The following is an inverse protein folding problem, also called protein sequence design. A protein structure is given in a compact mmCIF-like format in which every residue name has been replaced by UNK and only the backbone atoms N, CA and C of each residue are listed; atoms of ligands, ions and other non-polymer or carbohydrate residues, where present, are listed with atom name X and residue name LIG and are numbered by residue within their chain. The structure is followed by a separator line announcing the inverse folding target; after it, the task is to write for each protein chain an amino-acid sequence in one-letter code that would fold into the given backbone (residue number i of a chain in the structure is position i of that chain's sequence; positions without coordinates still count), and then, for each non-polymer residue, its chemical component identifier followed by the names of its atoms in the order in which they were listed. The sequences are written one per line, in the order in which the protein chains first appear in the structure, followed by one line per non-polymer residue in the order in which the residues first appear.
data_IF_019016140388
#
_entry.id   IF_019016140388
#
_cell.length_a   1.000
_cell.length_b   1.000
_cell.length_c   1.000
_cell.angle_alpha   90.00
_cell.angle_beta   90.00
_cell.angle_gamma   90.00
#
_symmetry.space_group_name_H-M   'P 1'
#
loop_
_entity.id
_entity.type
_entity.pdbx_description
1 polymer ?
#
# COMPACT_ATOMS: atom_id res chain seq x y z
N UNK A 1 9.57 27.01 15.47
CA UNK A 1 10.46 26.36 15.43
C UNK A 1 10.23 24.87 14.76
N UNK A 2 11.34 25.09 13.83
CA UNK A 2 11.18 24.17 12.88
C UNK A 2 11.95 22.60 13.49
N UNK A 3 10.88 21.53 13.63
CA UNK A 3 11.31 20.14 14.20
C UNK A 3 12.10 19.59 12.84
N UNK A 4 13.33 19.34 13.70
CA UNK A 4 14.85 18.50 12.84
C UNK A 4 13.75 17.87 12.44
N UNK A 5 13.80 16.99 10.41
CA UNK A 5 13.43 16.08 10.63
C UNK A 5 14.18 14.88 11.10
N UNK A 6 13.97 13.78 11.30
CA UNK A 6 14.88 12.79 11.84
C UNK A 6 14.43 11.44 11.01
N UNK A 7 15.38 11.26 10.15
CA UNK A 7 14.52 10.02 9.00
C UNK A 7 15.32 8.64 9.66
N UNK A 8 16.09 8.48 10.50
CA UNK A 8 15.99 7.23 11.39
C UNK A 8 14.84 6.99 12.04
N UNK A 9 14.36 7.87 12.69
CA UNK A 9 13.10 7.58 13.41
C UNK A 9 11.82 7.26 12.62
N UNK A 10 11.38 8.35 11.53
CA UNK A 10 10.19 7.85 10.72
C UNK A 10 10.84 6.43 9.65
N UNK A 11 11.70 5.92 9.40
CA UNK A 11 12.06 4.99 8.82
C UNK A 11 11.35 3.78 9.95
N UNK A 12 12.17 3.87 11.10
CA UNK A 12 12.13 2.72 12.23
C UNK A 12 10.24 2.89 12.55
N UNK A 13 9.56 3.87 12.39
CA UNK A 13 8.06 4.08 12.39
C UNK A 13 7.32 3.56 11.44
N UNK A 14 7.90 3.86 10.35
CA UNK A 14 7.40 2.73 8.99
C UNK A 14 7.07 1.57 9.37
N UNK A 15 8.08 1.02 9.49
CA UNK A 15 8.96 -0.37 9.53
C UNK A 15 7.60 -1.25 11.11
N UNK A 16 7.60 -0.19 11.82
CA UNK A 16 6.72 -0.94 13.40
C UNK A 16 5.25 -0.99 12.41
N UNK A 17 4.95 0.27 11.86
CA UNK A 17 3.60 0.58 11.10
C UNK A 17 3.27 -0.94 10.28
N UNK A 18 3.83 -1.35 9.49
CA UNK A 18 3.88 -2.53 8.79
C UNK A 18 3.74 -3.90 9.28
N UNK A 19 4.71 -3.99 10.28
CA UNK A 19 5.06 -4.95 11.42
C UNK A 19 3.33 -5.10 11.94
N UNK A 20 2.99 -3.83 12.55
CA UNK A 20 1.60 -4.32 13.28
C UNK A 20 0.37 -4.71 12.39
N UNK A 21 0.51 -3.77 11.24
CA UNK A 21 -0.80 -4.35 10.57
C UNK A 21 -0.63 -5.47 9.88
N UNK A 22 0.32 -6.40 9.93
CA UNK A 22 0.43 -7.59 9.06
C UNK A 22 0.06 -8.19 10.56
N UNK A 23 0.22 -8.13 11.82
CA UNK A 23 -0.16 -9.34 12.78
C UNK A 23 -1.76 -9.84 12.89
N UNK A 24 -1.09 -11.51 13.14
CA UNK A 24 -2.55 -11.83 13.34
C UNK A 24 -3.94 -10.72 14.21
N UNK A 25 -3.84 -10.23 15.52
CA UNK A 25 -4.27 -9.20 16.13
C UNK A 25 -4.11 -7.60 15.59
N UNK A 26 -3.80 -7.16 14.60
CA UNK A 26 -3.27 -6.15 14.42
C UNK A 26 -3.80 -4.79 15.62
N UNK A 27 -3.20 -4.14 15.93
CA UNK A 27 -3.61 -3.00 15.97
C UNK A 27 -3.20 -1.52 15.32
N UNK A 28 -4.41 -1.62 14.79
CA UNK A 28 -4.50 -1.02 13.24
C UNK A 28 -4.26 0.52 14.01
N UNK A 29 -4.68 0.89 15.11
CA UNK A 29 -4.96 2.33 15.86
C UNK A 29 -3.35 2.80 15.32
N UNK A 30 -2.52 1.70 16.20
CA UNK A 30 -1.06 2.21 16.73
C UNK A 30 -0.47 2.65 15.18
N UNK A 31 -0.73 1.36 14.52
CA UNK A 31 -0.01 1.19 13.20
C UNK A 31 -0.19 2.48 12.06
N UNK A 32 -1.21 3.32 12.20
CA UNK A 32 -1.98 3.99 11.48
C UNK A 32 -1.38 5.64 12.03
N UNK A 33 -1.25 5.61 13.65
CA UNK A 33 -0.37 6.19 14.39
C UNK A 33 1.25 6.74 13.81
N UNK A 34 1.45 5.61 13.59
CA UNK A 34 3.08 5.65 13.27
C UNK A 34 3.72 5.49 11.61
N UNK A 35 2.55 5.04 10.92
CA UNK A 35 2.67 5.77 9.57
C UNK A 35 2.02 6.97 9.30
N UNK A 36 1.07 7.99 9.81
CA UNK A 36 1.13 9.01 9.52
C UNK A 36 2.39 10.10 9.90
N UNK A 37 3.11 9.73 11.43
CA UNK A 37 4.46 10.06 11.83
C UNK A 37 5.52 10.08 10.15
N UNK A 38 5.69 9.10 10.04
CA UNK A 38 6.61 8.82 8.88
C UNK A 38 6.21 9.17 7.86
N UNK A 39 5.15 9.79 7.10
CA UNK A 39 4.65 9.94 6.35
C UNK A 39 4.86 11.61 6.52
N UNK A 40 4.52 12.13 7.18
CA UNK A 40 4.59 13.75 8.17
C UNK A 40 6.15 14.20 8.03
N UNK A 41 7.56 13.61 8.23
CA UNK A 41 8.73 13.56 8.44
C UNK A 41 9.25 13.22 7.05
N UNK A 42 8.87 12.17 6.36
CA UNK A 42 9.38 12.04 4.45
C UNK A 42 8.38 11.38 3.92
N UNK A 43 7.50 13.19 3.57
CA UNK A 43 6.00 13.02 2.73
C UNK A 43 6.41 11.72 1.01
N UNK A 44 7.94 11.81 0.87
CA UNK A 44 7.57 11.78 -0.61
C UNK A 44 8.83 9.83 -0.91
N UNK A 45 9.06 9.50 0.45
CA UNK A 45 9.56 8.35 0.42
C UNK A 45 8.44 7.01 0.21
N UNK A 46 8.28 6.30 -0.53
CA UNK A 46 7.28 5.49 -1.95
C UNK A 46 7.19 4.29 -0.59
N UNK A 47 8.47 3.83 0.24
CA UNK A 47 7.55 2.86 1.10
C UNK A 47 6.80 3.33 2.29
N UNK A 48 7.54 4.21 2.56
CA UNK A 48 6.39 5.21 3.48
C UNK A 48 4.72 5.19 3.27
N UNK A 49 4.61 5.89 2.08
CA UNK A 49 3.72 6.08 1.28
C UNK A 49 3.02 4.92 1.14
N UNK A 50 3.22 3.75 0.77
CA UNK A 50 3.12 2.42 0.27
C UNK A 50 2.49 1.38 1.77
N UNK A 51 3.31 1.89 2.72
CA UNK A 51 3.23 1.61 4.08
C UNK A 51 1.56 2.17 5.05
N UNK A 52 1.39 3.28 4.79
CA UNK A 52 0.40 4.17 5.20
C UNK A 52 -1.16 3.93 4.44
N UNK A 53 -1.15 3.31 2.46
CA UNK A 53 -2.21 3.26 2.03
C UNK A 53 -2.45 1.44 2.73
N UNK A 54 -1.34 0.78 3.10
CA UNK A 54 -1.51 -0.85 3.71
C UNK A 54 -2.51 -0.75 4.81
N UNK A 55 -1.60 -0.07 5.82
CA UNK A 55 -2.70 0.39 7.21
C UNK A 55 -4.05 0.78 6.75
N UNK A 56 -4.06 1.76 6.07
CA UNK A 56 -5.95 2.15 5.54
C UNK A 56 -6.51 1.13 5.09
N UNK A 57 -5.92 -0.20 3.93
CA UNK A 57 -6.35 -0.81 3.53
C UNK A 57 -6.99 -1.97 4.36
N UNK A 58 -6.36 -2.22 5.69
CA UNK A 58 -6.32 -3.27 6.59
C UNK A 58 -7.49 -2.58 7.10
N UNK A 59 -7.76 -1.43 7.48
CA UNK A 59 -8.67 -0.67 8.12
C UNK A 59 -10.01 -0.64 7.54
N UNK A 60 -9.90 -0.93 6.68
CA UNK A 60 -11.19 -1.18 5.07
C UNK A 60 -11.26 0.26 4.68
N UNK A 61 -10.56 1.23 5.33
CA UNK A 61 -10.22 3.00 4.52
C UNK A 61 -10.04 2.84 3.06
N UNK A 62 -10.58 2.27 2.17
CA UNK A 62 -10.38 2.29 0.57
C UNK A 62 -10.12 3.22 -0.32
N UNK A 63 -11.13 4.12 0.12
CA UNK A 63 -10.70 5.33 -0.81
C UNK A 63 -9.39 6.11 -0.31
N UNK A 64 -8.94 5.60 0.77
CA UNK A 64 -8.00 6.67 1.30
C UNK A 64 -6.64 5.80 0.99
N UNK A 65 -6.39 3.89 1.25
CA UNK A 65 -5.79 3.22 0.94
C UNK A 65 -5.52 3.53 -0.85
N UNK A 66 -6.79 4.27 -1.80
CA UNK A 66 -6.34 4.12 -3.00
C UNK A 66 -5.79 5.17 -3.30
N UNK A 67 -5.63 6.27 -2.63
CA UNK A 67 -5.67 7.69 -2.45
C UNK A 67 -3.63 7.14 -2.79
N UNK A 68 -2.73 7.04 -1.58
CA UNK A 68 -1.62 6.22 -1.50
C UNK A 68 -1.24 5.56 -2.40
N UNK A 69 -1.65 4.31 -2.28
CA UNK A 69 -0.90 3.76 -3.01
C UNK A 69 -0.94 4.03 -4.94
N UNK A 70 -2.36 4.69 -5.43
CA UNK A 70 -1.90 5.69 -6.26
C UNK A 70 -0.62 6.84 -6.49
N UNK A 71 -0.70 7.48 -5.63
CA UNK A 71 0.36 8.06 -5.49
C UNK A 71 2.05 7.69 -5.38
N UNK A 72 2.01 6.01 -4.66
CA UNK A 72 3.00 5.60 -4.64
C UNK A 72 3.48 5.10 -5.74
N UNK A 73 2.31 4.56 -6.84
CA UNK A 73 2.24 4.09 -8.33
C UNK A 73 2.91 5.18 -9.24
N UNK A 74 2.32 5.99 -8.93
CA UNK A 74 3.06 7.55 -9.81
C UNK A 74 4.28 7.71 -9.84
N UNK A 75 5.00 7.74 -8.41
CA UNK A 75 6.25 8.21 -8.53
C UNK A 75 7.56 6.58 -8.50
N UNK A 76 6.24 5.26 -8.27
CA UNK A 76 7.17 3.95 -8.71
C UNK A 76 6.75 3.21 -9.92
N UNK A 77 6.41 3.66 -10.92
CA UNK A 77 5.35 2.88 -11.97
C UNK A 77 5.59 1.38 -12.52
N UNK A 78 6.96 1.11 -12.33
CA UNK A 78 7.54 -0.06 -12.47
C UNK A 78 7.44 -1.03 -11.65
N UNK A 79 7.27 -0.60 -9.98
CA UNK A 79 7.03 -1.69 -9.28
C UNK A 79 5.92 -2.40 -9.28
N UNK A 80 5.67 -3.67 -9.33
CA UNK A 80 4.41 -4.40 -9.35
C UNK A 80 3.75 -4.80 -8.26
N UNK A 81 4.33 -4.75 -7.09
CA UNK A 81 3.69 -4.81 -5.69
C UNK A 81 2.69 -3.46 -5.77
N UNK A 82 3.25 -2.35 -5.87
CA UNK A 82 2.69 -0.62 -5.71
C UNK A 82 1.04 -1.43 -6.36
N UNK A 83 1.02 -1.52 -7.87
CA UNK A 83 -0.20 -1.90 -8.80
C UNK A 83 -0.70 -2.92 -7.96
N UNK A 84 -0.16 -3.79 -7.69
CA UNK A 84 -1.22 -4.75 -6.96
C UNK A 84 -2.01 -4.13 -5.62
N UNK A 85 -1.46 -3.43 -4.85
CA UNK A 85 -1.93 -2.86 -3.80
C UNK A 85 -3.12 -1.76 -3.96
N UNK A 86 -2.64 -1.12 -5.28
CA UNK A 86 -3.80 -0.45 -5.43
C UNK A 86 -4.73 -1.08 -6.57
N UNK A 87 -4.69 -2.09 -7.06
CA UNK A 87 -6.00 -2.58 -6.89
C UNK A 87 -6.58 -3.52 -6.20
N UNK A 88 -6.04 -3.81 -5.44
CA UNK A 88 -6.85 -4.62 -3.74
C UNK A 88 -7.71 -3.09 -3.40
N UNK A 89 -7.28 -1.83 -3.03
CA UNK A 89 -7.62 -1.07 -2.65
C UNK A 89 -8.85 -0.45 -3.36
N UNK A 90 -8.67 -0.24 -4.66
CA UNK A 90 -10.25 -0.15 -5.88
C UNK A 90 -10.90 -1.14 -5.80
N UNK A 91 -10.50 -2.82 -5.44
CA UNK A 91 -11.63 -3.69 -5.23
C UNK A 91 -12.11 -3.67 -4.25
N UNK A 92 -11.82 -3.31 -2.47
CA UNK A 92 -12.90 -3.04 -1.74
C UNK A 92 -13.37 -1.66 -1.82
N UNK A 93 -13.09 -0.99 -2.45
CA UNK A 93 -13.87 0.31 -2.57
C UNK A 93 -15.43 0.14 -4.00
N UNK A 94 -15.24 -1.50 -4.21
CA UNK A 94 -16.35 -1.70 -5.44
C UNK A 94 -15.24 -1.30 -6.74
N UNK A 95 -14.62 -0.51 -7.23
CA UNK A 95 -14.34 -0.40 -7.78
C UNK A 95 -13.85 -1.82 -9.23
N UNK A 96 -14.38 -2.78 -9.32
CA UNK A 96 -14.22 -4.12 -9.71
C UNK A 96 -13.85 -3.73 -11.12
N UNK A 97 -13.91 -3.02 -11.83
CA UNK A 97 -13.32 -3.21 -12.84
C UNK A 97 -12.14 -2.18 -13.35
N UNK A 98 -11.75 -1.33 -12.53
CA UNK A 98 -10.34 -0.54 -12.32
C UNK A 98 -9.64 -1.92 -11.66
N UNK A 99 -9.71 -2.32 -10.78
CA UNK A 99 -9.04 -3.65 -9.73
C UNK A 99 -8.46 -4.13 -10.92
N UNK A 100 -9.58 -4.91 -12.11
CA UNK A 100 -8.47 -5.74 -13.02
C UNK A 100 -7.92 -5.42 -14.28
N UNK A 101 -8.26 -4.10 -14.26
CA UNK A 101 -7.24 -3.25 -14.79
C UNK A 101 -5.88 -3.26 -14.47
N UNK A 102 -6.06 -2.92 -12.97
CA UNK A 102 -4.33 -2.83 -12.75
C UNK A 102 -3.79 -3.86 -12.73
N UNK A 103 -4.82 -5.28 -12.15
CA UNK A 103 -4.27 -6.36 -11.92
C UNK A 103 -2.99 -6.99 -13.47
N UNK A 104 -4.22 -6.97 -14.13
CA UNK A 104 -3.30 -7.13 -15.82
C UNK A 104 -2.31 -6.61 -15.78
N UNK A 105 -2.17 -5.38 -15.68
CA UNK A 105 -1.26 -4.74 -15.96
C UNK A 105 0.07 -5.30 -14.81
N UNK A 106 0.08 -5.20 -13.25
CA UNK A 106 0.71 -5.72 -12.77
C UNK A 106 1.49 -7.13 -13.26
N UNK A 107 0.39 -7.72 -13.63
CA UNK A 107 1.10 -9.68 -14.43
C UNK A 107 1.47 -9.54 -15.67
N UNK A 108 1.75 -8.48 -16.63
CA UNK A 108 1.74 -8.54 -17.54
C UNK A 108 3.62 -7.71 -17.64
N UNK A 109 4.24 -7.61 -16.51
CA UNK A 109 5.13 -7.02 -16.14
C UNK A 109 6.20 -8.37 -16.25
N UNK A 110 7.81 -8.22 -16.75
CA UNK A 110 8.33 -8.98 -16.94
C UNK A 110 8.77 -9.25 -15.64
N UNK A 111 8.73 -9.00 -14.23
CA UNK A 111 9.83 -9.23 -13.26
C UNK A 111 8.65 -10.19 -12.31
N UNK A 112 8.94 -11.43 -11.41
CA UNK A 112 8.54 -11.74 -10.87
C UNK A 112 8.61 -10.90 -9.45
N UNK A 113 7.31 -10.86 -8.59
CA UNK A 113 6.82 -10.37 -7.24
C UNK A 113 6.00 -11.44 -6.33
N UNK A 114 6.47 -11.21 -5.13
CA UNK A 114 5.73 -12.25 -4.15
C UNK A 114 4.76 -12.56 -4.08
N UNK A 115 3.93 -11.39 -4.26
CA UNK A 115 2.39 -11.47 -4.51
C UNK A 115 1.99 -12.00 -5.93
N UNK A 116 2.74 -12.34 -6.44
CA UNK A 116 2.13 -12.51 -8.33
C UNK A 116 1.40 -13.48 -8.34
N UNK A 117 1.69 -14.55 -7.45
CA UNK A 117 0.88 -16.38 -7.48
C UNK A 117 -0.83 -15.57 -7.10
N UNK A 118 -0.70 -15.07 -6.42
CA UNK A 118 -1.82 -14.49 -5.41
C UNK A 118 -2.34 -13.15 -6.80
N UNK A 119 -2.02 -12.64 -7.40
CA UNK A 119 -2.45 -11.61 -8.39
C UNK A 119 -3.08 -12.46 -8.98
N UNK A 120 -2.29 -13.52 -9.62
CA UNK A 120 -3.01 -14.13 -10.35
C UNK A 120 -4.54 -15.10 -10.46
N UNK A 121 -4.36 -15.27 -9.24
CA UNK A 121 -5.55 -16.15 -8.31
C UNK A 121 -6.80 -15.23 -8.23
N UNK A 122 -6.76 -14.02 -7.64
CA UNK A 122 -8.06 -12.92 -7.24
C UNK A 122 -8.06 -11.85 -8.86
N UNK A 123 -7.19 -12.35 -9.68
CA UNK A 123 -7.31 -11.51 -11.32
C UNK A 123 -8.50 -13.06 -11.63
N UNK A 124 -8.78 -14.25 -11.44
CA UNK A 124 -9.42 -15.68 -12.27
C UNK A 124 -11.07 -14.79 -11.29
N UNK A 125 -10.80 -14.99 -10.25
CA UNK A 125 -11.82 -14.58 -9.06
C UNK A 125 -12.41 -13.63 -9.40
N UNK A 126 -12.03 -12.23 -9.81
CA UNK A 126 -12.34 -10.98 -9.94
C UNK A 126 -13.04 -11.02 -11.36
N UNK A 127 -13.09 -11.92 -12.17
CA UNK A 127 -13.15 -12.35 -13.64
C UNK A 127 -14.59 -12.41 -13.89
N UNK A 128 -14.93 -13.50 -13.02
CA UNK A 128 -16.70 -14.21 -12.66
C UNK A 128 -17.09 -13.25 -12.00
#
# INVERSE_FOLDING_TARGET
QVLAVQPDFAAAANNLAWLLAEEPEPDLGEALRLAMIAKEQLPDEVHIIDTLGWVHYKRKSYSLARNEFAQAVEKQPDMPILRYHLALALFGEGKKTQAIKELKRTLAGKGDFPQRREAETLLKQWQE
#
